data_IF_946482069858
#
_entry.id   IF_946482069858
#
_cell.length_a   1.000
_cell.length_b   1.000
_cell.length_c   1.000
_cell.angle_alpha   90.00
_cell.angle_beta   90.00
_cell.angle_gamma   90.00
#
_symmetry.space_group_name_H-M   'P 1'
#
loop_
_entity.id
_entity.type
_entity.pdbx_description
1 polymer ?
#
# COMPACT_ATOMS: atom_id res chain seq x y z
N UNK A 1 -9.92 -54.70 11.37
CA UNK A 1 -10.22 -53.66 10.43
C UNK A 1 -10.61 -52.45 10.42
N UNK A 2 -11.73 -51.87 11.59
CA UNK A 2 -12.27 -50.67 12.00
C UNK A 2 -11.36 -49.08 12.69
N UNK A 3 -10.05 -49.86 13.51
CA UNK A 3 -8.83 -49.14 13.89
C UNK A 3 -8.14 -48.55 12.77
N UNK A 4 -8.32 -49.36 11.92
CA UNK A 4 -6.72 -49.04 10.68
C UNK A 4 -7.49 -47.94 9.83
N UNK A 5 -8.87 -47.68 9.87
CA UNK A 5 -9.77 -46.60 9.21
C UNK A 5 -9.77 -45.52 9.85
N UNK A 6 -10.09 -45.61 10.94
CA UNK A 6 -10.15 -44.30 11.97
C UNK A 6 -8.57 -43.48 12.03
N UNK A 7 -7.61 -44.25 12.27
CA UNK A 7 -6.04 -43.65 12.02
C UNK A 7 -5.94 -43.10 10.66
N UNK A 8 -6.22 -43.96 10.02
CA UNK A 8 -6.23 -43.34 8.36
C UNK A 8 -6.90 -41.85 8.33
N UNK A 9 -8.43 -41.53 8.89
CA UNK A 9 -8.88 -40.80 9.03
C UNK A 9 -8.21 -39.38 10.00
N UNK A 10 -7.71 -39.39 10.52
CA UNK A 10 -6.79 -39.02 11.61
C UNK A 10 -5.77 -37.94 11.05
N UNK A 11 -5.04 -39.08 10.48
CA UNK A 11 -3.61 -38.64 9.93
C UNK A 11 -3.96 -37.91 8.81
N UNK A 12 -5.06 -37.99 8.26
CA UNK A 12 -5.68 -37.58 6.87
C UNK A 12 -5.74 -35.86 7.20
N UNK A 13 -6.28 -35.50 8.39
CA UNK A 13 -7.06 -34.87 9.25
C UNK A 13 -5.75 -33.86 10.11
N UNK A 14 -4.66 -34.49 10.06
CA UNK A 14 -3.38 -33.87 10.89
C UNK A 14 -2.35 -33.11 9.18
N UNK A 15 -2.15 -33.87 8.25
CA UNK A 15 -2.07 -33.30 7.64
C UNK A 15 -2.74 -31.98 6.84
N UNK A 16 -3.68 -31.75 6.97
CA UNK A 16 -4.32 -31.12 6.44
C UNK A 16 -4.84 -29.79 7.54
N UNK A 17 -4.23 -29.74 8.93
CA UNK A 17 -3.94 -29.08 9.55
C UNK A 17 -2.33 -28.29 10.01
N UNK A 18 -1.72 -28.80 9.23
CA UNK A 18 -0.13 -29.21 9.24
C UNK A 18 0.35 -27.92 8.00
N UNK A 19 -0.08 -27.73 7.32
CA UNK A 19 0.95 -26.91 5.98
C UNK A 19 0.54 -25.25 5.61
N UNK A 20 1.35 -24.48 5.97
CA UNK A 20 0.63 -22.54 5.36
C UNK A 20 0.48 -23.00 4.67
N UNK A 21 -0.27 -21.82 4.04
CA UNK A 21 -0.73 -21.67 2.63
C UNK A 21 0.57 -21.27 1.98
N UNK A 22 0.58 -21.95 0.46
CA UNK A 22 1.59 -21.63 -0.11
C UNK A 22 0.80 -20.96 -1.84
N UNK A 23 1.49 -20.34 -2.30
CA UNK A 23 1.15 -19.94 -3.65
C UNK A 23 2.54 -19.98 -4.73
N UNK A 24 2.48 -19.89 -5.85
CA UNK A 24 3.64 -20.08 -7.02
C UNK A 24 3.19 -18.97 -8.21
N UNK A 25 3.63 -17.85 -7.50
CA UNK A 25 3.59 -16.50 -8.77
C UNK A 25 4.62 -16.59 -9.67
N UNK A 26 4.38 -15.79 -10.73
CA UNK A 26 5.50 -15.86 -12.00
C UNK A 26 6.65 -15.05 -11.01
N UNK A 27 6.28 -14.35 -9.83
CA UNK A 27 7.60 -13.40 -9.02
C UNK A 27 8.32 -14.93 -8.41
N UNK A 28 7.70 -15.50 -7.93
CA UNK A 28 8.57 -16.65 -6.87
C UNK A 28 7.48 -17.32 -5.76
N UNK A 29 7.89 -17.72 -5.57
CA UNK A 29 6.74 -18.64 -4.02
C UNK A 29 6.60 -17.70 -2.90
N UNK A 30 5.26 -17.67 -2.30
CA UNK A 30 4.76 -16.83 -1.46
C UNK A 30 3.92 -17.70 -0.28
N UNK A 31 4.57 -18.30 0.60
CA UNK A 31 4.25 -18.58 2.08
C UNK A 31 3.52 -17.56 2.94
N UNK A 32 2.16 -18.31 3.02
CA UNK A 32 1.04 -17.04 4.28
C UNK A 32 1.25 -17.33 5.62
N UNK A 33 0.05 -17.35 5.96
CA UNK A 33 -0.47 -18.13 7.64
C UNK A 33 -2.08 -18.35 7.54
N UNK A 34 -2.37 -18.86 8.35
CA UNK A 34 -3.79 -18.95 8.72
C UNK A 34 -4.42 -18.31 9.34
N UNK A 35 -5.01 -17.66 9.60
CA UNK A 35 -5.65 -16.37 10.82
C UNK A 35 -7.25 -17.11 10.87
N UNK A 36 -7.69 -16.84 12.06
CA UNK A 36 -9.46 -17.72 12.44
C UNK A 36 -9.95 -16.19 12.78
N UNK A 37 -11.18 -16.12 12.03
CA UNK A 37 -12.46 -14.91 12.56
C UNK A 37 -13.29 -16.05 13.18
N UNK A 38 -13.70 -15.95 14.20
CA UNK A 38 -15.44 -17.03 14.95
C UNK A 38 -14.74 -18.64 14.70
N UNK A 39 -13.60 -18.88 14.89
CA UNK A 39 -13.19 -20.00 14.79
C UNK A 39 -13.32 -20.71 13.06
N UNK A 40 -13.43 -19.71 11.90
CA UNK A 40 -13.27 -20.10 10.72
C UNK A 40 -12.24 -19.51 10.00
N UNK A 41 -11.46 -20.50 9.52
CA UNK A 41 -9.88 -20.19 8.53
C UNK A 41 -10.19 -19.15 7.84
N UNK A 42 -8.53 -18.64 7.89
CA UNK A 42 -8.61 -17.28 6.43
C UNK A 42 -7.48 -17.77 5.79
N UNK A 43 -7.05 -17.80 4.73
CA UNK A 43 -5.59 -17.82 4.20
C UNK A 43 -5.09 -16.23 4.33
N UNK A 44 -4.46 -15.77 5.07
CA UNK A 44 -3.31 -14.41 5.25
C UNK A 44 -2.07 -14.60 4.25
N UNK A 45 -1.88 -14.02 3.70
CA UNK A 45 -0.96 -13.41 2.67
C UNK A 45 -0.32 -11.98 3.39
N UNK A 46 0.60 -11.75 4.15
CA UNK A 46 0.92 -10.24 4.81
C UNK A 46 2.40 -9.91 4.62
N UNK A 47 1.96 -8.67 3.93
CA UNK A 47 3.53 -8.12 3.64
C UNK A 47 4.15 -8.18 2.32
N UNK A 48 3.45 -8.64 0.85
CA UNK A 48 4.13 -8.56 0.17
C UNK A 48 4.23 -7.74 -0.74
N UNK A 49 5.47 -7.81 -0.66
CA UNK A 49 6.02 -6.63 -2.12
C UNK A 49 5.70 -6.19 -3.45
N UNK A 50 5.05 -5.22 -3.70
CA UNK A 50 4.86 -4.97 -4.67
C UNK A 50 5.60 -3.98 -5.58
N UNK A 51 6.58 -3.60 -5.17
CA UNK A 51 7.17 -2.26 -5.87
C UNK A 51 8.73 -2.74 -4.92
N UNK A 52 9.61 -2.15 -5.27
CA UNK A 52 11.12 -2.10 -4.89
C UNK A 52 11.42 -0.79 -3.57
N UNK A 53 12.10 -1.21 -2.46
CA UNK A 53 11.81 0.26 -1.27
C UNK A 53 12.45 1.27 -2.30
N UNK A 54 11.75 2.29 -1.70
CA UNK A 54 11.87 3.99 -2.52
C UNK A 54 12.27 4.98 -1.28
N UNK A 55 13.39 3.91 -1.09
CA UNK A 55 14.54 4.68 -0.10
C UNK A 55 15.66 4.75 -1.05
N UNK A 56 16.34 6.24 -0.12
CA UNK A 56 18.05 6.55 -0.72
C UNK A 56 17.55 7.57 -2.11
N UNK A 57 18.30 7.03 -3.70
CA UNK A 57 17.90 7.26 -4.65
C UNK A 57 16.67 7.66 -5.33
N UNK A 58 15.67 6.19 -4.64
CA UNK A 58 14.38 6.06 -5.37
C UNK A 58 13.71 7.51 -4.61
N UNK A 59 13.97 7.70 -3.58
CA UNK A 59 12.97 8.48 -2.63
C UNK A 59 12.08 9.95 -3.82
N UNK A 60 11.30 10.09 -3.52
CA UNK A 60 10.26 11.21 -4.61
C UNK A 60 10.53 10.56 -5.72
N UNK A 61 10.70 9.43 -6.11
CA UNK A 61 10.61 8.75 -7.89
C UNK A 61 9.50 7.88 -7.75
N UNK A 62 8.89 7.75 -8.76
CA UNK A 62 7.92 6.76 -9.22
C UNK A 62 8.44 5.32 -8.69
N UNK A 63 7.64 4.42 -8.09
CA UNK A 63 8.07 3.10 -7.42
C UNK A 63 8.32 2.48 -8.59
N UNK A 64 9.19 1.33 -8.90
CA UNK A 64 9.47 0.55 -9.39
C UNK A 64 9.34 -0.57 -8.86
N UNK A 65 8.99 -1.58 -10.27
CA UNK A 65 8.72 -3.24 -9.66
C UNK A 65 9.75 -4.03 -9.60
N UNK A 66 9.29 -4.75 -8.05
CA UNK A 66 10.00 -5.89 -7.88
C UNK A 66 10.34 -6.61 -9.04
N UNK A 67 11.68 -7.28 -8.63
CA UNK A 67 12.15 -8.24 -9.12
C UNK A 67 12.01 -9.71 -8.53
N UNK A 68 12.09 -10.88 -9.58
CA UNK A 68 11.72 -12.17 -9.40
C UNK A 68 12.58 -12.75 -8.01
N UNK A 69 11.75 -13.62 -7.05
CA UNK A 69 12.87 -14.32 -5.82
C UNK A 69 13.06 -15.62 -6.25
N UNK A 70 13.83 -16.30 -5.58
CA UNK A 70 14.44 -17.97 -6.05
C UNK A 70 13.67 -18.04 -4.99
N UNK A 71 14.13 -17.82 -3.33
CA UNK A 71 13.46 -18.79 -2.43
C UNK A 71 11.90 -18.40 -1.83
N UNK A 72 11.14 -18.92 -1.09
CA UNK A 72 10.09 -18.84 -0.15
C UNK A 72 9.95 -17.60 0.17
N UNK A 73 9.02 -16.79 -0.04
CA UNK A 73 9.03 -15.16 0.46
C UNK A 73 7.69 -15.49 1.87
N UNK A 74 8.23 -15.36 2.50
CA UNK A 74 7.74 -15.42 3.91
C UNK A 74 6.37 -14.56 4.14
N UNK A 75 5.40 -14.08 3.86
CA UNK A 75 4.49 -13.70 4.13
C UNK A 75 3.33 -13.64 5.28
N UNK A 76 4.27 -13.57 6.26
CA UNK A 76 3.35 -13.82 7.57
C UNK A 76 3.50 -13.11 8.80
N UNK A 77 3.81 -11.59 8.45
CA UNK A 77 4.00 -10.49 9.29
C UNK A 77 3.54 -9.16 8.69
N UNK A 78 2.57 -8.54 8.88
CA UNK A 78 2.45 -7.22 8.87
C UNK A 78 3.65 -6.56 8.52
N UNK A 79 3.52 -5.24 7.73
CA UNK A 79 4.39 -4.57 6.99
C UNK A 79 4.49 -3.40 7.55
N UNK A 80 5.73 -2.98 7.56
CA UNK A 80 6.02 -1.44 8.62
C UNK A 80 5.08 -0.25 7.52
N UNK A 81 4.57 0.61 8.53
CA UNK A 81 3.92 1.65 7.90
C UNK A 81 4.58 2.51 7.35
N UNK A 82 3.89 3.25 6.60
CA UNK A 82 5.01 4.46 5.99
C UNK A 82 5.39 5.73 6.69
N UNK A 83 6.35 6.09 6.47
CA UNK A 83 6.94 7.31 7.10
C UNK A 83 5.76 8.36 6.90
N UNK A 84 5.30 8.47 8.25
CA UNK A 84 3.74 9.38 8.85
C UNK A 84 4.50 9.96 10.30
N UNK A 85 3.74 11.56 10.50
CA UNK A 85 3.69 11.88 11.69
C UNK A 85 2.20 11.71 11.88
N UNK A 86 2.15 11.02 13.77
CA UNK A 86 1.28 10.55 14.34
C UNK A 86 0.84 11.45 15.30
N UNK A 87 1.74 12.73 15.87
CA UNK A 87 1.41 13.19 17.45
C UNK A 87 0.64 14.40 16.63
N UNK A 88 -0.80 13.90 17.12
CA UNK A 88 -1.92 14.41 16.75
C UNK A 88 -3.34 13.94 17.38
N UNK A 89 -4.44 14.31 17.45
CA UNK A 89 -5.24 14.17 17.90
C UNK A 89 -6.52 13.09 17.47
N UNK A 90 -5.78 12.23 16.91
CA UNK A 90 -6.36 10.90 16.09
C UNK A 90 -5.52 9.62 16.79
N UNK A 91 -6.39 9.54 18.08
CA UNK A 91 -5.30 8.08 18.92
C UNK A 91 -5.49 6.68 18.10
N UNK A 92 -6.46 6.72 17.02
CA UNK A 92 -6.29 5.63 16.41
C UNK A 92 -5.71 5.29 15.33
N UNK A 93 -4.30 6.59 14.79
CA UNK A 93 -3.03 6.47 14.71
C UNK A 93 -1.81 6.56 14.93
N UNK A 94 -2.05 7.08 16.43
CA UNK A 94 -0.62 7.40 16.93
C UNK A 94 0.66 6.26 17.41
N UNK A 95 -0.24 5.13 17.89
CA UNK A 95 1.01 4.41 18.59
C UNK A 95 1.14 3.21 17.71
N UNK A 96 1.69 3.68 16.11
CA UNK A 96 2.02 2.09 15.35
C UNK A 96 3.85 2.19 15.35
N UNK A 97 4.05 1.40 15.73
CA UNK A 97 5.28 0.83 15.87
C UNK A 97 5.84 0.68 14.52
N UNK A 98 6.99 0.93 13.66
CA UNK A 98 7.80 0.00 13.00
C UNK A 98 7.63 0.77 12.02
N UNK A 99 7.18 2.13 11.49
CA UNK A 99 7.60 3.34 10.45
C UNK A 99 8.86 3.28 9.21
N UNK A 100 8.48 2.90 8.61
CA UNK A 100 9.81 3.11 7.23
C UNK A 100 9.63 3.72 6.12
N UNK A 101 10.56 4.11 5.03
CA UNK A 101 10.19 4.23 4.04
C UNK A 101 10.23 2.77 3.16
N UNK A 102 10.83 2.27 3.47
CA UNK A 102 10.55 0.78 2.86
C UNK A 102 9.61 0.06 3.54
N UNK A 103 8.20 0.53 2.77
CA UNK A 103 6.53 0.60 3.05
C UNK A 103 5.52 -0.28 1.95
N UNK A 104 6.76 -0.44 0.60
CA UNK A 104 5.64 -0.52 -0.34
C UNK A 104 4.82 -2.35 -0.50
N UNK A 105 4.37 -2.49 0.21
CA UNK A 105 3.40 -3.67 0.77
C UNK A 105 2.15 -4.00 0.51
N UNK A 106 1.65 -4.81 0.36
CA UNK A 106 0.25 -5.60 0.33
C UNK A 106 0.16 -6.48 1.03
N UNK A 107 -1.32 -6.60 1.64
CA UNK A 107 -1.66 -7.67 2.59
C UNK A 107 -2.65 -8.35 1.06
N UNK A 108 -3.22 -10.00 1.70
CA UNK A 108 -4.39 -10.12 0.85
C UNK A 108 -5.09 -11.70 2.07
N UNK A 109 -5.90 -11.42 2.05
CA UNK A 109 -6.88 -12.07 2.88
C UNK A 109 -8.19 -12.78 1.82
N UNK A 110 -7.77 -14.19 2.10
CA UNK A 110 -8.81 -14.96 0.75
C UNK A 110 -9.54 -16.23 1.28
N UNK A 111 -10.75 -16.64 1.18
CA UNK A 111 -11.14 -17.97 1.64
C UNK A 111 -10.53 -18.91 1.49
N UNK A 112 -10.56 -19.74 2.57
CA UNK A 112 -9.45 -21.08 2.91
C UNK A 112 -9.56 -21.89 1.85
N UNK A 113 -10.56 -21.95 1.44
CA UNK A 113 -10.91 -23.18 0.36
C UNK A 113 -10.68 -22.67 -1.22
N UNK A 114 -10.33 -21.04 -1.59
CA UNK A 114 -9.05 -20.34 -2.68
C UNK A 114 -8.45 -21.14 -3.08
N UNK A 115 -8.47 -21.17 -3.96
CA UNK A 115 -7.42 -21.48 -4.61
C UNK A 115 -7.03 -20.74 -6.38
N UNK A 116 -6.29 -21.37 -6.81
CA UNK A 116 -5.73 -20.40 -8.43
C UNK A 116 -7.26 -21.01 -9.23
N UNK A 117 -7.59 -20.19 -10.01
CA UNK A 117 -9.07 -20.09 -10.95
C UNK A 117 -10.24 -20.05 -10.09
N UNK A 118 -10.55 -19.78 -8.69
CA UNK A 118 -11.44 -20.01 -7.88
C UNK A 118 -12.39 -19.02 -7.98
N UNK A 119 -11.98 -17.80 -8.88
CA UNK A 119 -12.29 -16.61 -9.36
C UNK A 119 -13.89 -15.84 -8.09
N UNK A 120 -12.96 -15.09 -7.39
CA UNK A 120 -13.47 -15.04 -6.39
C UNK A 120 -13.80 -13.28 -6.75
N UNK A 121 -14.77 -12.60 -5.91
CA UNK A 121 -14.61 -11.18 -6.50
C UNK A 121 -13.55 -10.27 -5.88
N UNK A 122 -12.54 -9.51 -5.88
CA UNK A 122 -11.72 -8.70 -5.16
C UNK A 122 -11.95 -7.27 -5.03
N UNK A 123 -11.93 -7.10 -3.07
CA UNK A 123 -11.97 -5.81 -2.84
C UNK A 123 -10.85 -5.55 -3.07
N UNK A 124 -10.51 -4.36 -3.41
CA UNK A 124 -9.00 -3.49 -3.25
C UNK A 124 -9.36 -2.26 -2.29
N UNK A 125 -8.85 -2.53 -1.18
CA UNK A 125 -8.62 -1.17 -0.26
C UNK A 125 -7.47 -0.53 -0.16
N UNK A 126 -8.21 1.07 -0.13
CA UNK A 126 -7.25 2.18 -0.16
C UNK A 126 -7.48 3.18 1.09
N UNK A 127 -6.58 3.15 2.17
CA UNK A 127 -7.18 3.92 3.56
C UNK A 127 -6.75 5.20 3.31
N UNK A 128 -7.58 5.63 4.14
CA UNK A 128 -7.94 7.22 4.36
C UNK A 128 -6.52 8.12 4.93
N UNK A 129 -6.63 9.22 6.06
CA UNK A 129 -5.62 9.83 6.82
C UNK A 129 -5.06 10.90 5.60
N UNK A 130 -6.18 11.64 5.03
CA UNK A 130 -5.83 12.81 4.12
C UNK A 130 -4.54 13.07 3.43
N UNK A 131 -4.00 11.97 3.05
CA UNK A 131 -2.65 11.84 2.05
C UNK A 131 -1.40 11.52 3.08
N UNK A 132 -1.42 11.83 4.60
CA UNK A 132 -0.31 12.18 5.45
C UNK A 132 -0.12 11.13 6.96
N UNK A 133 -1.37 10.01 6.86
CA UNK A 133 -1.50 9.35 7.63
C UNK A 133 -2.00 8.16 7.47
N UNK A 134 -2.48 6.76 8.25
CA UNK A 134 -2.58 5.26 7.97
C UNK A 134 -1.92 4.26 7.48
N UNK A 135 -2.38 3.22 7.37
CA UNK A 135 -1.52 1.80 6.97
C UNK A 135 -2.49 0.96 6.92
N UNK A 136 -2.03 -0.21 6.44
CA UNK A 136 -2.89 -0.83 5.76
C UNK A 136 -3.11 -1.91 6.51
N UNK A 137 -2.25 -1.82 7.73
CA UNK A 137 -2.03 -3.23 8.81
C UNK A 137 -3.07 -2.56 10.08
N UNK A 138 -3.83 -1.85 9.94
CA UNK A 138 -4.44 -1.33 11.15
C UNK A 138 -5.87 -2.42 11.18
N UNK A 139 -5.96 -2.57 12.89
CA UNK A 139 -6.96 -3.76 12.75
C UNK A 139 -8.19 -3.53 12.00
N UNK A 140 -8.82 -2.13 11.82
CA UNK A 140 -9.59 -1.78 11.47
C UNK A 140 -10.07 -2.52 10.05
N UNK A 141 -9.20 -2.53 9.38
CA UNK A 141 -9.09 -2.79 8.10
C UNK A 141 -8.21 -4.29 7.87
N UNK A 142 -8.40 -5.30 8.98
CA UNK A 142 -8.21 -6.80 8.89
C UNK A 142 -9.46 -7.10 7.88
N UNK A 143 -8.79 -8.10 6.94
CA UNK A 143 -9.63 -8.23 5.24
C UNK A 143 -10.49 -9.61 5.75
N UNK A 144 -9.87 -9.96 7.02
CA UNK A 144 -10.12 -11.64 7.23
C UNK A 144 -11.82 -12.22 7.57
N UNK A 145 -12.43 -11.35 8.12
CA UNK A 145 -14.14 -11.52 8.18
C UNK A 145 -14.96 -11.31 7.18
N UNK A 146 -14.31 -10.00 6.07
CA UNK A 146 -14.99 -9.97 5.25
C UNK A 146 -14.49 -11.05 4.10
N UNK A 147 -13.40 -11.55 3.79
CA UNK A 147 -12.94 -12.68 2.97
C UNK A 147 -13.57 -14.26 3.47
N UNK A 148 -13.92 -14.03 4.63
CA UNK A 148 -14.84 -15.71 4.98
C UNK A 148 -16.11 -15.59 5.04
N UNK A 149 -16.95 -14.41 5.46
CA UNK A 149 -18.47 -14.28 5.49
C UNK A 149 -19.25 -13.70 4.49
N UNK A 150 -18.19 -13.07 3.11
CA UNK A 150 -18.78 -12.93 1.68
C UNK A 150 -18.22 -13.30 0.58
N UNK A 151 -17.14 -14.23 1.06
CA UNK A 151 -17.07 -15.37 -0.37
C UNK A 151 -15.68 -14.19 -0.82
N UNK A 152 -14.79 -13.42 -0.69
CA UNK A 152 -14.29 -12.38 -1.63
C UNK A 152 -12.56 -12.20 -1.03
N UNK A 153 -11.95 -12.00 -2.04
CA UNK A 153 -10.29 -11.08 -1.45
C UNK A 153 -10.65 -10.36 -1.45
N UNK A 154 -10.17 -10.13 -0.33
CA UNK A 154 -9.68 -8.80 0.23
C UNK A 154 -7.76 -8.32 0.12
N UNK A 155 -7.78 -7.18 -0.78
CA UNK A 155 -6.47 -6.51 -0.55
C UNK A 155 -6.53 -5.38 0.54
N UNK A 156 -5.02 -5.11 1.08
CA UNK A 156 -5.08 -3.62 1.43
C UNK A 156 -3.79 -3.17 1.21
N UNK A 157 -3.26 -2.35 0.89
CA UNK A 157 -2.55 -1.85 0.27
C UNK A 157 -1.60 -0.34 1.05
N UNK A 158 -0.35 -0.71 1.53
CA UNK A 158 0.29 0.65 1.75
C UNK A 158 0.62 1.64 0.47
N UNK A 159 0.87 2.50 0.52
CA UNK A 159 1.13 3.80 -0.57
C UNK A 159 1.99 4.57 0.33
N UNK A 160 2.91 5.91 -0.27
CA UNK A 160 3.52 6.96 0.49
C UNK A 160 2.83 8.05 0.55
N UNK A 161 3.15 8.48 1.73
CA UNK A 161 2.09 9.67 2.78
C UNK A 161 3.37 11.09 2.58
N UNK A 162 2.33 11.95 2.53
CA UNK A 162 3.17 13.04 3.19
C UNK A 162 3.97 14.00 1.91
N UNK A 163 5.16 14.31 2.69
CA UNK A 163 6.19 14.36 1.47
C UNK A 163 6.86 13.38 0.68
N UNK A 164 6.69 12.04 1.61
CA UNK A 164 7.60 11.07 0.61
C UNK A 164 6.72 11.06 -0.35
N UNK A 165 5.31 11.23 -0.82
CA UNK A 165 4.34 10.32 -1.63
C UNK A 165 4.04 11.91 -2.51
N UNK A 166 3.87 12.79 -1.95
CA UNK A 166 3.20 14.15 -2.99
C UNK A 166 4.33 15.01 -3.05
N UNK A 167 5.36 15.39 -2.39
CA UNK A 167 6.68 16.97 -2.79
C UNK A 167 6.93 16.55 -4.12
N UNK A 168 6.76 17.98 -4.67
CA UNK A 168 6.85 18.17 -6.30
C UNK A 168 8.07 19.20 -6.25
N UNK A 169 9.13 19.33 -6.90
CA UNK A 169 9.96 20.60 -7.94
C UNK A 169 9.06 20.66 -9.21
N UNK A 170 8.29 19.62 -9.86
CA UNK A 170 7.74 19.96 -11.26
C UNK A 170 9.21 19.73 -12.45
N UNK A 171 9.49 18.35 -11.55
CA UNK A 171 11.05 18.04 -12.03
C UNK A 171 11.07 16.63 -12.38
N UNK A 172 11.66 16.06 -13.31
CA UNK A 172 11.69 14.14 -13.25
C UNK A 172 12.16 13.85 -12.27
N UNK A 173 12.50 13.91 -10.87
CA UNK A 173 13.43 13.72 -9.80
C UNK A 173 12.47 13.81 -8.68
N UNK A 174 11.47 14.79 -8.75
CA UNK A 174 10.71 14.78 -7.78
C UNK A 174 9.37 15.28 -8.37
N UNK A 175 8.58 14.55 -9.47
CA UNK A 175 7.30 15.11 -10.53
C UNK A 175 6.20 15.11 -9.69
N UNK A 176 6.08 14.71 -8.27
CA UNK A 176 4.71 14.27 -7.22
C UNK A 176 3.69 13.71 -7.95
N UNK A 177 2.94 12.91 -6.47
CA UNK A 177 2.15 12.00 -6.94
C UNK A 177 2.55 10.75 -6.77
N UNK A 178 4.00 10.66 -6.46
CA UNK A 178 4.19 9.21 -5.53
C UNK A 178 3.32 8.56 -5.19
N UNK A 179 2.60 8.58 -4.16
CA UNK A 179 1.80 8.10 -3.47
C UNK A 179 0.30 7.34 -4.66
N UNK A 180 0.01 8.25 -5.25
CA UNK A 180 -0.64 7.32 -6.47
C UNK A 180 -0.16 6.97 -7.18
N UNK A 181 1.01 6.69 -7.66
CA UNK A 181 1.64 6.29 -8.75
C UNK A 181 2.02 4.60 -7.89
N UNK A 182 1.93 4.70 -6.44
CA UNK A 182 2.08 3.58 -5.62
C UNK A 182 1.02 2.39 -5.42
N UNK A 183 0.23 3.37 -5.65
CA UNK A 183 -1.61 2.91 -5.77
C UNK A 183 -1.34 1.95 -6.96
N UNK A 184 -1.03 2.72 -8.62
CA UNK A 184 -1.41 2.07 -9.45
C UNK A 184 -0.53 0.88 -9.61
N UNK A 185 1.18 0.95 -9.42
CA UNK A 185 1.76 -0.38 -9.28
C UNK A 185 0.97 -1.41 -8.19
N UNK A 186 0.34 -1.19 -7.30
CA UNK A 186 -0.19 -2.59 -6.50
C UNK A 186 -1.00 -2.60 -7.11
N UNK A 187 -1.94 -1.57 -8.00
CA UNK A 187 -3.32 -2.37 -8.30
C UNK A 187 -3.23 -3.20 -9.98
N UNK A 188 -1.90 -2.59 -10.34
CA UNK A 188 -1.31 -3.55 -11.64
C UNK A 188 -0.46 -4.61 -10.88
N UNK A 189 0.13 -4.64 -9.69
CA UNK A 189 1.00 -6.18 -9.33
C UNK A 189 -0.50 -6.84 -8.94
N UNK A 190 -1.53 -6.64 -8.42
CA UNK A 190 -3.35 -7.51 -7.96
C UNK A 190 -3.29 -7.67 -9.23
N UNK A 191 -3.80 -7.14 -10.74
CA UNK A 191 -4.42 -7.23 -11.39
C UNK A 191 -3.55 -8.85 -12.37
N UNK A 192 -2.03 -8.15 -12.19
CA UNK A 192 -1.61 -9.47 -12.47
C UNK A 192 -1.26 -11.03 -11.58
N UNK A 193 -1.46 -10.80 -10.61
CA UNK A 193 -0.94 -11.96 -9.54
C UNK A 193 -2.07 -12.74 -8.89
N UNK A 194 -3.25 -11.78 -8.56
CA UNK A 194 -5.08 -12.19 -7.59
C UNK A 194 -5.38 -13.40 -7.85
N UNK A 195 -5.13 -13.66 -9.35
CA UNK A 195 -5.60 -15.33 -9.35
C UNK A 195 -4.98 -16.58 -8.77
N UNK A 196 -3.40 -16.17 -8.81
CA UNK A 196 -3.19 -16.66 -7.68
C UNK A 196 -3.83 -17.34 -6.48
N UNK A 197 -4.25 -16.09 -5.78
CA UNK A 197 -4.91 -16.34 -4.74
C UNK A 197 -6.43 -16.49 -4.32
N UNK A 198 -6.60 -16.82 -5.69
CA UNK A 198 -8.23 -17.51 -6.09
C UNK A 198 -9.10 -15.94 -6.38
N UNK A 199 -8.09 -15.37 -6.67
CA UNK A 199 -9.52 -14.06 -7.43
C UNK A 199 -9.33 -14.12 -8.64
N UNK A 200 -10.55 -13.06 -9.24
CA UNK A 200 -10.75 -12.85 -10.47
C UNK A 200 -10.12 -11.71 -11.01
N UNK A 201 -9.38 -11.12 -11.78
CA UNK A 201 -9.02 -10.29 -12.10
C UNK A 201 -9.53 -9.08 -13.17
N UNK A 202 -10.82 -9.82 -13.23
CA UNK A 202 -11.76 -9.07 -13.99
C UNK A 202 -12.94 -8.68 -12.97
N UNK A 203 -13.04 -8.99 -11.92
CA UNK A 203 -13.80 -8.05 -10.63
C UNK A 203 -13.54 -7.64 -9.71
N UNK A 204 -12.08 -6.66 -9.91
CA UNK A 204 -11.71 -6.21 -9.08
C UNK A 204 -12.79 -4.66 -8.75
N UNK A 205 -12.84 -4.75 -7.27
CA UNK A 205 -13.88 -3.34 -7.08
C UNK A 205 -12.88 -2.66 -5.92
N UNK A 206 -12.23 -1.25 -6.73
CA UNK A 206 -11.41 -0.18 -5.91
C UNK A 206 -12.72 -0.02 -4.59
N UNK A 207 -12.25 0.24 -3.44
CA UNK A 207 -12.77 0.23 -2.39
C UNK A 207 -11.94 2.07 -1.38
N UNK A 208 -12.61 2.57 -0.95
CA UNK A 208 -11.44 3.69 -0.15
C UNK A 208 -12.31 4.47 0.51
N UNK A 209 -11.80 5.46 1.95
CA UNK A 209 -12.49 5.72 2.60
C UNK A 209 -11.69 7.09 2.93
N UNK A 210 -12.35 8.51 2.73
CA UNK A 210 -11.53 9.68 3.01
C UNK A 210 -10.63 10.43 2.29
N UNK A 211 -9.49 10.32 2.62
CA UNK A 211 -8.21 10.28 1.31
C UNK A 211 -8.30 8.90 -0.03
N UNK A 212 -8.71 8.17 0.88
CA UNK A 212 -8.27 6.78 -0.28
C UNK A 212 -9.82 6.94 -0.89
N UNK A 213 -10.96 7.22 -0.79
CA UNK A 213 -12.52 7.69 -1.31
C UNK A 213 -11.44 8.59 -2.83
N UNK A 214 -10.73 9.64 -2.16
CA UNK A 214 -10.66 10.62 -3.02
C UNK A 214 -9.52 9.86 -3.99
N UNK A 215 -8.41 8.90 -3.63
CA UNK A 215 -7.72 8.26 -4.57
C UNK A 215 -8.40 7.12 -5.55
N UNK A 216 -8.87 6.77 -5.13
CA UNK A 216 -10.02 5.72 -5.74
C UNK A 216 -10.88 6.32 -6.89
N UNK A 217 -11.36 7.50 -6.50
CA UNK A 217 -11.89 8.39 -7.95
C UNK A 217 -11.01 9.27 -8.53
N UNK A 218 -9.85 9.13 -8.34
CA UNK A 218 -8.87 9.70 -9.23
C UNK A 218 -8.55 8.74 -10.16
N UNK A 219 -7.90 6.93 -9.47
CA UNK A 219 -8.01 6.25 -10.36
C UNK A 219 -9.35 5.90 -11.74
N UNK A 220 -10.36 6.36 -10.99
CA UNK A 220 -11.42 6.39 -11.63
C UNK A 220 -11.02 6.77 -13.23
N UNK A 221 -10.68 8.23 -13.39
CA UNK A 221 -10.56 8.81 -13.74
C UNK A 221 -9.15 8.67 -14.91
N UNK A 222 -7.63 8.32 -14.25
CA UNK A 222 -6.44 8.09 -14.96
C UNK A 222 -6.54 6.95 -16.01
N UNK A 223 -6.35 7.84 -17.12
CA UNK A 223 -5.21 6.66 -17.95
C UNK A 223 -4.60 5.82 -17.44
N UNK A 224 -3.80 5.49 -16.34
CA UNK A 224 -3.05 4.52 -16.22
C UNK A 224 -3.58 3.50 -15.36
N UNK A 225 -4.92 3.16 -15.41
CA UNK A 225 -5.72 2.37 -14.48
C UNK A 225 -6.92 1.38 -15.58
N UNK A 226 -6.73 2.66 -16.70
CA UNK A 226 -7.88 1.62 -17.49
C UNK A 226 -8.02 0.29 -17.64
N UNK A 227 -9.32 -0.25 -17.17
CA UNK A 227 -9.13 -1.68 -17.54
C UNK A 227 -8.26 -2.77 -16.55
N UNK A 228 -8.35 -2.07 -15.42
CA UNK A 228 -7.09 -2.62 -14.00
C UNK A 228 -8.49 -3.30 -12.98
N UNK A 229 -9.59 -2.56 -13.12
CA UNK A 229 -10.61 -2.98 -12.47
C UNK A 229 -12.10 -2.76 -13.03
N UNK A 230 -13.28 -2.84 -12.36
CA UNK A 230 -14.62 -3.10 -12.86
C UNK A 230 -15.36 -2.25 -12.11
N UNK A 231 -15.24 -1.87 -11.05
CA UNK A 231 -16.47 -1.28 -9.76
C UNK A 231 -15.30 -0.12 -8.73
N UNK A 232 -15.84 0.53 -8.37
CA UNK A 232 -15.70 1.54 -7.58
C UNK A 232 -16.45 1.83 -6.33
N UNK A 233 -15.94 1.88 -5.01
CA UNK A 233 -16.90 2.05 -3.80
C UNK A 233 -16.42 3.23 -3.07
N UNK A 234 -16.71 4.56 -2.90
CA UNK A 234 -16.37 6.19 -2.53
C UNK A 234 -17.09 6.27 -1.35
N UNK A 235 -16.17 6.18 -0.18
CA UNK A 235 -16.44 6.61 1.07
C UNK A 235 -16.36 7.69 1.99
N UNK A 236 -17.19 8.91 1.48
CA UNK A 236 -16.83 10.15 2.24
C UNK A 236 -15.54 11.07 1.46
N UNK A 237 -15.70 11.41 0.72
CA UNK A 237 -14.81 11.74 -0.56
C UNK A 237 -15.14 11.61 -1.76
N UNK A 238 -14.82 13.08 -2.73
CA UNK A 238 -14.26 12.98 -4.06
C UNK A 238 -13.06 13.82 -4.52
N UNK A 239 -13.10 13.72 -6.20
CA UNK A 239 -11.69 14.37 -6.25
C UNK A 239 -11.80 15.84 -6.80
N UNK A 240 -13.35 15.99 -6.55
CA UNK A 240 -14.39 17.93 -7.16
C UNK A 240 -13.80 18.50 -5.98
N UNK A 241 -13.24 18.65 -4.93
CA UNK A 241 -12.78 19.26 -3.74
C UNK A 241 -11.19 19.43 -3.44
N UNK A 242 -11.03 20.51 -4.59
CA UNK A 242 -9.66 21.25 -4.87
C UNK A 242 -9.81 22.74 -5.10
N UNK A 243 -10.25 23.50 -3.92
CA UNK A 243 -9.95 25.00 -4.19
C UNK A 243 -8.17 25.13 -4.00
N UNK A 244 -7.49 24.51 -2.84
CA UNK A 244 -6.34 24.23 -2.31
C UNK A 244 -5.08 23.49 -3.01
N UNK A 245 -5.36 23.18 -4.56
CA UNK A 245 -4.47 22.04 -5.06
C UNK A 245 -3.98 22.87 -6.64
N UNK A 246 -2.69 23.88 -6.12
CA UNK A 246 -1.93 24.55 -7.30
C UNK A 246 -0.85 24.60 -6.88
N UNK A 247 0.02 23.71 -8.45
CA UNK A 247 1.10 23.61 -8.49
C UNK A 247 2.36 24.58 -8.08
N UNK A 248 2.14 25.91 -8.08
CA UNK A 248 2.78 26.40 -7.29
C UNK A 248 2.65 26.96 -5.77
N UNK A 249 1.56 26.28 -5.18
CA UNK A 249 1.20 26.10 -3.72
C UNK A 249 2.23 25.18 -3.51
N UNK A 250 1.93 24.03 -4.11
CA UNK A 250 2.73 22.88 -3.82
C UNK A 250 4.51 23.12 -4.09
N UNK A 251 5.02 23.82 -4.94
CA UNK A 251 6.16 24.55 -4.59
C UNK A 251 6.97 25.34 -3.99
N UNK A 252 5.65 26.08 -3.51
CA UNK A 252 5.93 26.92 -2.36
C UNK A 252 6.36 26.16 -0.95
N UNK A 253 5.36 24.95 -0.77
CA UNK A 253 5.88 24.04 0.58
C UNK A 253 7.16 23.48 0.29
N UNK A 254 7.53 23.00 -1.04
CA UNK A 254 8.55 21.79 -0.75
C UNK A 254 10.17 23.15 -0.87
N UNK A 255 9.94 24.74 -1.39
CA UNK A 255 11.11 25.40 -0.99
C UNK A 255 11.44 25.70 0.30
N UNK A 256 9.81 25.90 1.40
CA UNK A 256 9.93 26.58 2.52
C UNK A 256 10.26 24.79 3.12
N UNK A 257 10.25 23.75 2.88
CA UNK A 257 10.56 22.73 3.47
C UNK A 257 11.92 22.22 3.00
N UNK A 258 12.89 22.85 2.04
CA UNK A 258 14.00 22.43 1.62
C UNK A 258 15.20 23.54 2.55
N UNK A 259 14.15 25.17 3.00
CA UNK A 259 14.83 25.91 3.89
C UNK A 259 15.18 25.64 5.35
N UNK A 260 13.72 24.59 5.73
CA UNK A 260 13.72 24.53 7.05
C UNK A 260 14.74 23.63 6.95
N UNK A 261 15.25 22.98 5.79
CA UNK A 261 16.25 21.23 6.73
C UNK A 261 17.39 21.61 5.67
N UNK A 262 17.82 23.44 5.63
CA UNK A 262 19.23 23.78 4.78
C UNK A 262 19.74 23.12 3.45
N UNK A 263 18.70 22.53 2.82
CA UNK A 263 18.99 22.43 1.25
C UNK A 263 18.56 22.98 0.60
N UNK A 264 18.05 24.55 0.91
CA UNK A 264 18.04 25.67 0.16
C UNK A 264 18.12 27.16 0.89
N UNK A 265 18.27 27.92 0.08
CA UNK A 265 18.61 29.18 0.54
C UNK A 265 17.99 30.47 0.00
N UNK A 266 17.33 30.71 0.83
CA UNK A 266 16.51 31.82 0.64
C UNK A 266 16.90 33.01 -0.73
N UNK A 267 16.47 33.09 -1.97
CA UNK A 267 16.46 34.07 -2.79
C UNK A 267 17.86 33.53 -3.90
N UNK A 268 18.81 32.32 -3.16
CA UNK A 268 19.83 32.15 -4.19
C UNK A 268 19.89 30.73 -4.22
N UNK A 269 19.75 29.24 -3.62
CA UNK A 269 20.04 28.14 -3.62
C UNK A 269 18.08 27.69 -3.44
N UNK A 270 17.55 27.86 -4.45
CA UNK A 270 16.16 27.08 -4.56
C UNK A 270 15.64 25.94 -5.48
N UNK A 271 14.14 25.32 -5.14
CA UNK A 271 14.10 24.52 -5.93
C UNK A 271 13.59 25.17 -7.59
N UNK A 272 13.85 26.37 -7.68
CA UNK A 272 13.26 27.03 -9.21
C UNK A 272 14.38 27.05 -9.89
N UNK A 273 15.83 27.30 -9.38
CA UNK A 273 16.64 27.85 -10.24
C UNK A 273 17.49 26.77 -9.70
N UNK A 274 17.66 25.48 -8.87
CA UNK A 274 18.51 24.43 -8.05
C UNK A 274 17.69 23.23 -8.47
N UNK A 275 16.64 23.13 -9.08
CA UNK A 275 16.11 21.84 -8.19
C UNK A 275 16.44 20.58 -8.03
N UNK A 276 17.58 19.96 -8.92
CA UNK A 276 18.44 18.13 -8.95
C UNK A 276 18.96 18.70 -7.46
N UNK A 277 19.92 19.32 -7.18
CA UNK A 277 21.00 19.93 -6.19
C UNK A 277 20.08 20.03 -4.95
N UNK A 278 19.35 20.63 -5.21
CA UNK A 278 17.61 20.81 -3.76
C UNK A 278 17.29 19.34 -3.15
N UNK A 279 16.43 18.40 -4.44
CA UNK A 279 16.24 17.21 -4.31
C UNK A 279 17.44 16.21 -4.05
N UNK A 280 18.30 16.75 -4.44
CA UNK A 280 19.81 15.31 -4.45
C UNK A 280 20.07 15.80 -2.79
N UNK A 281 19.92 17.01 -2.13
CA UNK A 281 20.48 17.38 -0.69
C UNK A 281 19.24 16.68 -0.11
N UNK A 282 18.08 16.76 -0.10
CA UNK A 282 16.43 16.42 0.96
C UNK A 282 16.81 14.88 0.36
N UNK A 283 17.13 13.74 -0.40
CA UNK A 283 17.39 12.55 -0.43
C UNK A 283 18.07 11.85 0.39
N UNK A 284 19.27 13.00 0.88
CA UNK A 284 20.27 12.65 2.20
C UNK A 284 19.89 13.41 3.30
N UNK A 285 18.92 13.84 3.62
CA UNK A 285 18.22 13.91 4.73
C UNK A 285 17.37 12.92 5.82
N UNK A 286 17.86 12.13 6.86
CA UNK A 286 17.53 10.77 7.47
C UNK A 286 17.17 11.23 8.78
N UNK A 287 17.43 12.33 9.38
CA UNK A 287 16.45 12.53 11.05
C UNK A 287 15.03 13.79 10.72
N UNK A 288 15.60 14.07 10.11
CA UNK A 288 14.91 16.05 10.23
C UNK A 288 13.64 16.00 9.67
N UNK A 289 13.37 15.46 8.31
CA UNK A 289 12.16 15.28 7.64
C UNK A 289 10.58 14.62 8.34
N UNK A 290 11.32 14.32 9.42
CA UNK A 290 10.33 13.55 10.33
C UNK A 290 9.58 13.91 11.20
N UNK A 291 10.52 14.68 11.91
CA UNK A 291 10.27 15.64 12.73
C UNK A 291 9.56 17.01 12.49
N UNK A 292 9.39 17.36 10.88
CA UNK A 292 8.89 18.86 10.50
C UNK A 292 7.74 18.54 10.80
N UNK A 293 7.30 19.30 11.31
CA UNK A 293 5.41 19.56 11.64
C UNK A 293 5.14 20.48 10.60
N UNK A 294 5.64 20.49 9.54
CA UNK A 294 4.80 21.47 8.66
C UNK A 294 3.12 20.45 8.14
N UNK A 295 2.17 20.92 7.99
CA UNK A 295 0.88 21.00 8.29
C UNK A 295 0.82 21.21 6.44
N UNK A 296 1.58 20.70 5.33
CA UNK A 296 1.95 20.24 4.65
C UNK A 296 0.78 19.30 3.76
N UNK A 297 -0.46 19.84 3.91
CA UNK A 297 -1.36 19.05 2.58
C UNK A 297 -0.65 19.34 1.47
N UNK A 298 0.40 18.02 1.06
CA UNK A 298 1.06 18.36 -0.44
C UNK A 298 -0.20 17.34 -0.46
N UNK A 299 -1.40 18.10 -1.26
CA UNK A 299 -2.57 17.57 -1.68
C UNK A 299 -2.29 17.75 -3.44
N UNK A 300 -2.18 16.71 -3.70
CA UNK A 300 -2.93 16.80 -4.75
C UNK A 300 -3.12 17.82 -6.09
#
# INVERSE_FOLDING_TARGET
MKIITLAYFIALFWKAMGALPEVNTPLGKIEGVTSQIEGLPVKAFLGIPYAKPPVGSLRFLKPNPVEPWDNIFQANKQPPACMQYTEGPFPWYDDMPGKSEDCLYLNIYTPFFASKGSKFAVLFWIYGGGYTIGSNRMDVYDGSALAETEGVVVVTTNYRLGLFGFLTTNTSDAPGNMGMYDAVMALQWVYDNIEYFGGDKDRITLIGESAGSSAVSLLCVSPLTKGLFSRAIMQSASIIKHKYNKMDYNLDLTERLAEAVHCAVKDDFTIYNHPNEVIKCLRRKKKNLNSIHIFLSFIL
#
